data_IF_779363620824
#
_entry.id   IF_779363620824
#
_cell.length_a   1.000
_cell.length_b   1.000
_cell.length_c   1.000
_cell.angle_alpha   90.00
_cell.angle_beta   90.00
_cell.angle_gamma   90.00
#
_symmetry.space_group_name_H-M   'P 1'
#
loop_
_entity.id
_entity.type
_entity.pdbx_description
1 polymer ?
#
# COMPACT_ATOMS: atom_id res chain seq x y z
N UNK A 1 -55.67 -7.05 60.79
CA UNK A 1 -55.43 -7.91 59.73
C UNK A 1 -54.31 -7.74 59.17
N UNK A 2 -53.29 -8.79 59.40
CA UNK A 2 -53.10 -9.79 59.26
C UNK A 2 -52.29 -9.71 57.34
N UNK A 3 -51.70 -10.99 56.73
CA UNK A 3 -51.00 -11.21 55.38
C UNK A 3 -49.96 -10.71 55.26
N UNK A 4 -48.19 -10.28 55.53
CA UNK A 4 -47.64 -11.60 54.80
C UNK A 4 -48.31 -12.04 53.67
N UNK A 5 -46.83 -11.90 52.24
CA UNK A 5 -46.75 -13.22 51.61
C UNK A 5 -45.23 -12.67 50.50
N UNK A 6 -44.16 -13.14 50.59
CA UNK A 6 -43.51 -14.07 49.88
C UNK A 6 -42.75 -13.43 49.21
N UNK A 7 -41.51 -13.93 49.29
CA UNK A 7 -40.08 -13.91 48.58
C UNK A 7 -39.99 -14.49 47.32
N UNK A 8 -39.55 -14.32 46.19
CA UNK A 8 -39.14 -14.99 45.27
C UNK A 8 -37.67 -14.37 45.01
N UNK A 9 -36.31 -15.39 45.18
CA UNK A 9 -35.32 -14.87 44.76
C UNK A 9 -34.82 -15.97 43.39
N UNK A 10 -34.54 -15.10 42.14
CA UNK A 10 -34.10 -15.83 41.09
C UNK A 10 -33.15 -16.05 41.38
N UNK A 11 -32.44 -17.33 40.97
CA UNK A 11 -31.24 -17.74 40.91
C UNK A 11 -30.56 -17.56 39.61
N UNK A 12 -30.01 -16.87 38.89
CA UNK A 12 -29.40 -17.04 37.41
C UNK A 12 -28.26 -17.47 37.45
N UNK A 13 -28.17 -18.63 37.01
CA UNK A 13 -26.94 -19.90 37.03
C UNK A 13 -26.19 -19.36 35.70
N UNK A 14 -25.23 -18.87 35.77
CA UNK A 14 -24.59 -18.39 34.69
C UNK A 14 -23.76 -19.27 33.89
N UNK A 15 -23.83 -20.34 33.31
CA UNK A 15 -22.69 -20.90 32.46
C UNK A 15 -21.50 -20.66 32.45
N UNK A 16 -20.20 -21.13 32.67
CA UNK A 16 -18.94 -21.15 32.41
C UNK A 16 -18.82 -21.53 31.19
N UNK A 17 -18.49 -20.80 29.79
CA UNK A 17 -18.08 -21.51 28.92
C UNK A 17 -16.58 -22.01 28.73
N UNK A 18 -16.54 -23.37 29.11
CA UNK A 18 -14.67 -22.99 29.05
C UNK A 18 -14.19 -23.09 27.73
N UNK A 19 -13.51 -22.17 27.62
CA UNK A 19 -12.81 -22.05 26.36
C UNK A 19 -11.66 -23.63 26.08
N UNK A 20 -11.69 -23.89 25.34
CA UNK A 20 -11.39 -24.94 24.92
C UNK A 20 -9.73 -24.34 24.61
N UNK A 21 -8.46 -24.69 25.07
CA UNK A 21 -7.55 -24.75 24.72
C UNK A 21 -6.91 -25.29 23.56
N UNK A 22 -6.56 -24.31 23.20
CA UNK A 22 -5.85 -24.34 21.16
C UNK A 22 -4.99 -25.36 21.17
N UNK A 23 -5.34 -26.23 19.74
CA UNK A 23 -4.33 -27.38 19.26
C UNK A 23 -3.01 -26.61 19.42
N UNK A 24 -1.88 -27.35 20.24
CA UNK A 24 -0.81 -27.21 19.66
C UNK A 24 -0.11 -27.37 17.90
N UNK A 25 -0.23 -26.56 17.32
CA UNK A 25 0.98 -26.67 16.53
C UNK A 25 1.96 -26.71 16.20
N UNK A 26 2.51 -28.15 16.55
CA UNK A 26 3.34 -28.74 16.51
C UNK A 26 4.38 -28.44 15.10
N UNK A 27 5.09 -27.32 14.87
CA UNK A 27 5.96 -27.62 13.35
C UNK A 27 6.35 -28.58 13.45
N UNK A 28 6.18 -29.29 12.29
CA UNK A 28 6.38 -30.35 11.51
C UNK A 28 7.96 -29.74 10.38
N UNK A 29 9.30 -30.49 11.17
CA UNK A 29 10.23 -29.85 10.39
C UNK A 29 11.46 -30.01 11.26
N UNK A 30 12.46 -30.07 10.55
CA UNK A 30 13.93 -29.58 11.18
C UNK A 30 14.50 -28.53 11.20
N UNK A 31 15.31 -27.56 11.71
CA UNK A 31 15.51 -26.25 10.68
C UNK A 31 17.23 -26.85 11.09
N UNK A 32 17.92 -26.66 10.53
CA UNK A 32 19.31 -26.54 10.68
C UNK A 32 20.18 -24.99 10.47
N UNK A 33 20.65 -24.60 11.18
CA UNK A 33 21.31 -23.32 11.00
C UNK A 33 23.05 -23.87 11.67
N UNK A 34 24.05 -23.29 10.34
CA UNK A 34 25.41 -23.50 10.59
C UNK A 34 26.16 -22.24 10.64
N UNK A 35 26.52 -22.26 11.92
CA UNK A 35 27.24 -20.91 12.67
C UNK A 35 28.14 -20.55 12.24
N UNK A 36 29.37 -21.54 11.49
CA UNK A 36 30.44 -21.95 10.87
C UNK A 36 30.63 -21.11 9.24
N UNK A 37 29.39 -20.98 8.94
CA UNK A 37 29.04 -20.43 7.53
C UNK A 37 28.31 -18.90 7.02
N UNK A 38 29.15 -17.99 6.88
CA UNK A 38 28.78 -16.39 7.22
C UNK A 38 27.90 -16.15 5.67
N UNK A 39 26.69 -15.61 5.62
CA UNK A 39 26.32 -14.90 3.93
C UNK A 39 26.15 -13.70 4.04
N UNK A 40 27.26 -12.93 4.92
CA UNK A 40 27.17 -11.53 5.01
C UNK A 40 26.48 -11.03 6.10
N UNK A 41 26.42 -9.44 6.21
CA UNK A 41 26.11 -8.46 7.16
C UNK A 41 24.58 -8.54 6.61
N UNK A 42 23.26 -8.71 7.87
CA UNK A 42 21.80 -8.51 7.65
C UNK A 42 21.69 -6.98 6.93
N UNK A 43 20.92 -7.30 5.80
CA UNK A 43 20.51 -6.05 4.77
C UNK A 43 19.07 -6.05 5.55
N UNK A 44 18.20 -6.53 5.92
CA UNK A 44 16.83 -6.26 6.16
C UNK A 44 15.70 -6.19 4.87
N UNK A 45 16.30 -7.18 4.04
CA UNK A 45 15.30 -6.67 2.84
C UNK A 45 13.85 -7.30 2.75
N UNK A 46 13.46 -7.79 4.14
CA UNK A 46 12.23 -7.80 3.93
C UNK A 46 11.19 -6.89 4.86
N UNK A 47 11.98 -6.08 5.41
CA UNK A 47 11.53 -5.26 6.20
C UNK A 47 10.78 -4.43 5.97
N UNK A 48 9.35 -4.09 5.58
CA UNK A 48 8.46 -3.49 4.93
C UNK A 48 7.12 -3.78 5.16
N UNK A 49 6.72 -2.87 4.18
CA UNK A 49 4.94 -2.98 4.38
C UNK A 49 4.42 -2.40 3.10
N UNK A 50 3.08 -2.55 2.73
CA UNK A 50 2.58 -1.58 1.73
C UNK A 50 1.15 -0.96 2.85
N UNK A 51 0.97 0.10 2.29
CA UNK A 51 0.18 0.99 3.46
C UNK A 51 0.03 0.95 4.51
N UNK A 52 1.08 1.06 5.23
CA UNK A 52 1.80 0.60 6.57
C UNK A 52 1.90 2.27 7.81
N UNK A 53 1.73 3.41 7.11
CA UNK A 53 2.16 4.42 8.01
C UNK A 53 0.38 5.34 7.89
N UNK A 54 0.04 5.89 9.26
CA UNK A 54 -0.78 6.38 9.06
C UNK A 54 -0.87 7.73 8.62
N UNK A 55 -1.75 7.96 8.21
CA UNK A 55 -1.74 9.74 6.81
C UNK A 55 -1.75 10.35 8.15
N UNK A 56 -1.13 12.00 7.46
CA UNK A 56 -1.15 13.21 8.24
C UNK A 56 -1.41 13.79 7.10
N UNK A 57 -1.83 14.19 6.39
CA UNK A 57 -2.05 15.36 5.76
C UNK A 57 -1.05 14.98 4.48
N UNK A 58 -0.30 15.91 4.15
CA UNK A 58 0.79 16.00 3.68
C UNK A 58 2.45 15.85 4.13
N UNK A 59 2.13 15.94 6.12
CA UNK A 59 3.22 16.05 6.48
C UNK A 59 4.06 14.39 7.23
N UNK A 60 5.29 14.42 7.19
CA UNK A 60 5.63 13.23 7.96
C UNK A 60 4.56 12.50 9.05
N UNK A 61 4.80 11.39 9.31
CA UNK A 61 3.61 10.77 10.57
C UNK A 61 4.22 10.87 12.09
N UNK A 62 4.04 10.98 13.15
CA UNK A 62 4.61 10.70 14.07
C UNK A 62 3.81 10.13 15.34
N UNK A 63 2.92 9.16 14.77
CA UNK A 63 2.25 8.50 16.02
C UNK A 63 2.70 7.33 16.49
N UNK A 64 3.48 6.65 15.70
CA UNK A 64 4.15 5.73 16.02
C UNK A 64 5.71 5.76 16.15
N UNK A 65 5.40 5.31 17.90
CA UNK A 65 6.91 5.47 18.69
C UNK A 65 8.10 5.26 17.46
N UNK A 66 9.22 5.79 17.74
CA UNK A 66 10.61 5.90 16.98
C UNK A 66 11.10 4.32 17.17
N UNK A 67 10.78 4.03 18.34
CA UNK A 67 11.62 2.86 18.53
C UNK A 67 10.96 1.06 18.21
N UNK A 68 9.82 1.33 17.76
CA UNK A 68 8.84 0.58 17.27
C UNK A 68 9.66 0.18 15.42
N UNK A 69 9.62 1.42 14.72
CA UNK A 69 10.13 1.72 13.63
C UNK A 69 11.84 1.52 13.73
N UNK A 70 12.28 1.70 14.29
CA UNK A 70 14.13 1.72 14.20
C UNK A 70 14.41 0.18 14.76
N UNK A 71 13.15 -0.08 15.94
CA UNK A 71 13.45 -2.05 16.08
C UNK A 71 13.15 -2.99 15.02
N UNK A 72 12.08 -2.65 14.21
CA UNK A 72 12.10 -3.23 13.20
C UNK A 72 13.17 -3.47 12.26
N UNK A 73 13.78 -2.14 12.06
CA UNK A 73 14.77 -2.40 11.06
C UNK A 73 14.28 -1.90 9.69
N UNK A 74 13.54 -1.32 10.21
CA UNK A 74 12.32 -1.06 8.77
C UNK A 74 13.58 -0.37 7.99
N UNK A 75 13.17 -0.87 6.07
CA UNK A 75 14.07 -0.50 5.23
C UNK A 75 13.09 0.13 3.97
N UNK A 76 11.52 -0.20 3.97
CA UNK A 76 11.08 0.21 3.19
C UNK A 76 9.60 0.06 2.94
N UNK A 77 8.90 1.56 2.20
CA UNK A 77 7.43 1.28 2.64
C UNK A 77 6.88 1.20 1.05
N UNK A 78 5.34 0.88 0.34
CA UNK A 78 4.87 0.73 -1.02
C UNK A 78 3.97 1.39 -0.98
N UNK A 79 3.13 2.70 -0.87
CA UNK A 79 2.15 3.33 -0.86
C UNK A 79 1.21 4.12 -2.31
N UNK A 80 0.32 4.30 -2.66
CA UNK A 80 0.05 5.48 -3.46
C UNK A 80 -1.42 6.36 -3.22
N UNK A 81 -2.35 6.12 -2.11
CA UNK A 81 -3.22 6.49 -1.32
C UNK A 81 -4.70 5.58 -1.53
N UNK A 82 -4.58 4.21 -1.59
CA UNK A 82 -5.60 3.55 -1.80
C UNK A 82 -6.40 3.35 -1.04
N UNK A 83 -8.02 3.54 -1.56
CA UNK A 83 -9.16 3.01 -0.69
C UNK A 83 -9.28 4.05 0.02
N UNK A 84 -9.00 5.22 -0.07
CA UNK A 84 -9.05 6.09 0.82
C UNK A 84 -10.40 7.56 0.05
N UNK A 85 -11.02 8.13 0.53
CA UNK A 85 -12.42 9.06 -0.34
C UNK A 85 -11.99 9.63 -1.09
N UNK A 86 -10.72 10.01 -1.23
CA UNK A 86 -10.51 10.31 -2.78
C UNK A 86 -10.91 9.40 -4.00
N UNK A 87 -11.25 9.75 -5.03
CA UNK A 87 -11.94 8.87 -6.10
C UNK A 87 -10.42 8.89 -7.02
N UNK A 88 -9.02 9.21 -7.06
CA UNK A 88 -8.49 9.10 -7.67
C UNK A 88 -8.38 10.03 -9.16
N UNK A 89 -7.62 10.05 -10.24
CA UNK A 89 -7.15 10.76 -11.81
C UNK A 89 -8.15 10.17 -12.22
N UNK A 90 -8.56 9.32 -12.69
CA UNK A 90 -9.30 8.48 -13.33
C UNK A 90 -10.95 8.93 -13.59
N UNK A 91 -11.34 9.40 -12.43
CA UNK A 91 -12.59 9.36 -12.44
C UNK A 91 -12.74 11.07 -11.94
N UNK A 92 -12.30 11.39 -11.23
CA UNK A 92 -12.11 12.39 -10.29
C UNK A 92 -11.11 13.79 -11.06
N UNK A 93 -10.24 14.10 -12.23
CA UNK A 93 -9.28 14.05 -12.15
C UNK A 93 -8.54 14.41 -11.18
N UNK A 94 -7.98 15.98 -11.54
CA UNK A 94 -7.39 16.56 -10.21
C UNK A 94 -7.23 16.35 -9.01
N UNK A 95 -8.51 16.87 -8.62
CA UNK A 95 -9.35 17.04 -7.40
C UNK A 95 -9.48 15.63 -6.51
N UNK A 96 -9.79 14.24 -7.28
CA UNK A 96 -9.84 13.06 -7.23
C UNK A 96 -8.13 12.36 -7.26
N UNK A 97 -7.46 12.90 -7.78
CA UNK A 97 -6.11 12.82 -7.64
C UNK A 97 -5.79 13.18 -6.36
N UNK A 98 -5.93 14.98 -5.88
CA UNK A 98 -4.77 15.19 -4.68
C UNK A 98 -5.07 14.86 -3.59
N UNK A 99 -6.30 14.42 -2.99
CA UNK A 99 -6.44 13.54 -1.69
C UNK A 99 -5.61 12.07 -1.38
N UNK A 100 -5.28 11.93 -2.78
CA UNK A 100 -4.17 10.61 -2.50
C UNK A 100 -3.07 10.77 -2.80
N UNK A 101 -2.52 12.09 -3.55
CA UNK A 101 -1.03 12.41 -3.66
C UNK A 101 -0.71 12.64 -2.02
N UNK A 102 -1.37 13.59 -1.69
CA UNK A 102 -1.18 13.89 -0.01
C UNK A 102 -1.06 12.84 0.86
N UNK A 103 -1.36 11.65 0.74
CA UNK A 103 -1.34 10.30 1.42
C UNK A 103 -0.29 9.85 1.16
N UNK A 104 0.43 10.03 -0.41
CA UNK A 104 0.99 9.59 -0.76
C UNK A 104 2.93 10.30 -0.18
N UNK A 105 2.63 11.59 -0.08
CA UNK A 105 3.63 12.34 0.27
C UNK A 105 3.70 12.04 1.65
N UNK A 106 2.99 12.40 2.14
CA UNK A 106 2.87 12.05 4.10
C UNK A 106 3.86 10.53 3.94
N UNK A 107 3.12 9.29 3.34
CA UNK A 107 3.83 8.33 3.45
C UNK A 107 5.14 8.38 3.03
N UNK A 108 5.71 9.41 1.88
CA UNK A 108 6.93 9.18 1.45
C UNK A 108 7.85 9.92 2.79
N UNK A 109 6.85 11.20 3.11
CA UNK A 109 7.69 12.38 3.92
C UNK A 109 8.12 11.38 5.72
N UNK A 110 7.43 10.37 5.78
CA UNK A 110 7.65 9.16 6.92
C UNK A 110 8.71 7.72 6.59
N UNK A 111 8.39 7.85 5.58
CA UNK A 111 9.13 6.29 4.98
C UNK A 111 11.03 7.12 4.98
N UNK A 112 11.16 8.61 4.23
CA UNK A 112 12.18 8.91 4.30
C UNK A 112 12.62 9.38 5.68
N UNK A 113 12.04 9.81 6.61
CA UNK A 113 12.09 10.27 8.19
C UNK A 113 13.02 9.06 8.85
N UNK A 114 13.07 7.70 8.06
CA UNK A 114 13.48 6.45 8.84
C UNK A 114 14.58 6.02 7.84
N UNK A 115 14.97 6.68 6.96
CA UNK A 115 16.17 6.53 6.08
C UNK A 115 15.43 5.44 4.86
N UNK A 116 14.09 4.88 4.91
CA UNK A 116 13.89 3.87 3.73
C UNK A 116 13.37 4.09 2.94
N UNK A 117 13.74 2.92 1.36
CA UNK A 117 13.04 3.77 0.22
C UNK A 117 11.31 3.53 0.38
N UNK A 118 10.95 4.63 -0.56
CA UNK A 118 9.52 4.92 -0.98
C UNK A 118 8.93 4.19 -2.21
N UNK A 119 8.64 2.93 -2.66
CA UNK A 119 7.46 2.44 -3.28
C UNK A 119 6.31 3.42 -3.75
N UNK A 120 6.60 4.42 -4.99
CA UNK A 120 5.06 4.86 -5.19
C UNK A 120 4.27 3.84 -6.04
N UNK A 121 2.88 3.90 -5.55
CA UNK A 121 2.21 3.33 -6.49
C UNK A 121 1.23 4.17 -7.20
N UNK A 122 1.18 4.51 -8.91
CA UNK A 122 0.52 4.90 -9.21
C UNK A 122 -1.05 4.58 -9.64
N UNK A 123 -1.01 3.53 -9.82
CA UNK A 123 -2.30 2.87 -10.26
C UNK A 123 -3.31 3.70 -9.05
N UNK A 124 -2.73 3.88 -7.93
CA UNK A 124 -4.13 4.01 -6.91
C UNK A 124 -3.86 5.99 -6.87
N UNK A 125 -3.15 6.80 -7.58
CA UNK A 125 -3.47 7.62 -7.67
C UNK A 125 -3.91 8.00 -8.95
N UNK A 126 -3.80 7.11 -9.85
CA UNK A 126 -4.90 6.83 -10.74
C UNK A 126 -6.40 6.61 -10.40
N UNK A 127 -6.19 6.14 -9.56
CA UNK A 127 -7.63 5.13 -8.77
C UNK A 127 -8.25 4.18 -9.40
N UNK A 128 -7.24 3.36 -9.96
CA UNK A 128 -7.94 1.69 -9.96
C UNK A 128 -6.73 0.86 -8.47
N UNK A 129 -7.70 0.92 -7.98
CA UNK A 129 -6.88 0.51 -6.06
C UNK A 129 -7.80 -1.26 -5.87
N UNK A 130 -8.42 -1.47 -6.76
CA UNK A 130 -9.46 -2.80 -7.09
C UNK A 130 -10.73 -2.57 -6.28
N UNK A 131 -11.25 -1.05 -6.15
CA UNK A 131 -12.79 -0.48 -5.40
C UNK A 131 -13.19 0.19 -6.66
N UNK A 132 -12.31 0.40 -7.75
CA UNK A 132 -13.01 1.22 -8.94
C UNK A 132 -14.22 0.66 -10.01
N UNK A 133 -14.91 0.87 -9.67
CA UNK A 133 -16.47 0.84 -10.79
C UNK A 133 -15.66 0.41 -12.05
N UNK A 134 -16.87 -0.55 -13.05
CA UNK A 134 -16.43 -1.20 -13.90
C UNK A 134 -16.45 -0.12 -15.17
N UNK A 135 -17.11 1.08 -14.82
CA UNK A 135 -17.12 2.01 -15.97
C UNK A 135 -15.70 3.23 -16.01
N UNK A 136 -14.49 2.64 -14.97
CA UNK A 136 -13.42 3.26 -15.02
C UNK A 136 -13.11 3.14 -15.84
N UNK A 137 -12.10 4.29 -16.27
CA UNK A 137 -11.37 5.18 -17.62
C UNK A 137 -9.94 4.01 -16.95
N UNK A 138 -9.18 3.28 -17.99
CA UNK A 138 -8.07 2.70 -18.21
C UNK A 138 -7.15 3.74 -19.22
N UNK A 139 -5.96 3.63 -18.64
CA UNK A 139 -4.58 4.18 -19.79
C UNK A 139 -4.90 3.66 -21.48
N UNK A 140 -5.23 4.34 -22.54
CA UNK A 140 -5.28 3.99 -23.48
C UNK A 140 -6.02 3.43 -24.18
N UNK A 141 -7.53 3.62 -23.47
CA UNK A 141 -8.90 3.38 -23.68
C UNK A 141 -9.21 4.12 -25.19
N UNK A 142 -9.77 3.12 -25.83
CA UNK A 142 -9.98 3.98 -27.29
C UNK A 142 -8.50 4.06 -27.84
N UNK A 143 -7.58 4.25 -27.65
CA UNK A 143 -6.67 4.30 -28.58
C UNK A 143 -5.75 5.35 -27.95
N UNK A 144 -6.67 5.94 -26.84
CA UNK A 144 -6.82 7.76 -26.67
C UNK A 144 -5.56 7.62 -25.25
N UNK A 145 -4.06 7.94 -25.37
CA UNK A 145 -3.53 8.25 -24.28
C UNK A 145 -3.09 9.57 -24.16
N UNK A 146 -3.62 10.44 -24.30
CA UNK A 146 -4.01 11.87 -23.81
C UNK A 146 -4.02 11.94 -22.43
N UNK A 147 -5.23 11.20 -21.71
CA UNK A 147 -5.40 11.28 -20.44
C UNK A 147 -4.30 10.86 -19.44
N UNK A 148 -3.35 10.00 -19.60
CA UNK A 148 -2.93 8.80 -19.05
C UNK A 148 -1.18 9.97 -18.81
N UNK A 149 -1.22 10.32 -20.19
CA UNK A 149 -0.03 11.51 -20.39
C UNK A 149 -0.33 12.76 -19.55
N UNK A 150 -1.44 12.90 -19.73
CA UNK A 150 -2.03 14.23 -18.54
C UNK A 150 -1.38 14.04 -17.05
N UNK A 151 -1.98 12.94 -16.57
CA UNK A 151 -1.87 12.08 -15.51
C UNK A 151 -0.16 12.18 -15.00
N UNK A 152 0.66 11.21 -15.69
CA UNK A 152 1.99 11.23 -15.45
C UNK A 152 3.21 12.39 -15.73
N UNK A 153 2.39 13.54 -16.44
CA UNK A 153 2.98 15.08 -16.44
C UNK A 153 2.41 15.52 -15.35
N UNK A 154 0.96 15.82 -14.49
CA UNK A 154 1.08 16.30 -13.09
C UNK A 154 1.42 15.27 -12.18
N UNK A 155 2.13 14.07 -12.09
CA UNK A 155 2.18 13.68 -11.35
C UNK A 155 3.87 13.63 -11.09
N UNK A 156 4.35 13.81 -12.15
CA UNK A 156 5.82 14.18 -12.40
C UNK A 156 6.33 15.21 -11.43
N UNK A 157 5.18 16.28 -11.79
CA UNK A 157 5.40 18.01 -11.63
C UNK A 157 5.14 17.75 -9.94
N UNK A 158 4.26 17.43 -9.70
CA UNK A 158 4.05 17.35 -8.04
C UNK A 158 5.22 16.65 -7.57
N UNK A 159 5.67 15.13 -7.84
CA UNK A 159 6.79 14.83 -7.01
C UNK A 159 7.83 15.93 -6.99
N UNK A 160 8.57 16.05 -8.07
CA UNK A 160 9.17 17.73 -8.56
C UNK A 160 9.05 18.84 -7.54
N UNK A 161 7.75 19.00 -7.18
CA UNK A 161 7.66 20.18 -6.26
C UNK A 161 7.62 20.07 -4.88
N UNK A 162 7.45 18.77 -4.45
CA UNK A 162 7.50 18.46 -2.60
C UNK A 162 8.66 17.48 -2.95
N UNK A 163 9.83 17.90 -3.63
CA UNK A 163 11.08 17.19 -3.37
C UNK A 163 11.12 15.50 -2.91
N UNK A 164 10.32 14.89 -3.70
CA UNK A 164 9.80 13.58 -3.54
C UNK A 164 10.84 12.27 -3.97
N UNK A 165 11.95 13.28 -4.97
CA UNK A 165 12.50 12.06 -5.93
C UNK A 165 13.91 11.27 -5.06
N UNK A 166 14.31 11.52 -3.90
CA UNK A 166 15.16 11.09 -3.30
C UNK A 166 14.43 10.05 -2.78
N UNK A 167 15.39 8.81 -2.40
CA UNK A 167 14.46 7.45 -2.04
C UNK A 167 13.35 6.76 -2.63
N UNK A 168 12.96 7.19 -3.75
CA UNK A 168 11.92 6.85 -4.25
C UNK A 168 11.92 5.46 -5.77
N UNK A 169 11.41 5.19 -5.68
CA UNK A 169 11.00 4.03 -6.62
C UNK A 169 9.67 4.11 -6.82
N UNK A 170 9.51 3.75 -8.18
CA UNK A 170 7.64 3.83 -9.24
C UNK A 170 7.83 3.07 -9.74
N UNK A 171 6.57 1.88 -8.82
CA UNK A 171 5.90 0.52 -9.21
C UNK A 171 4.99 0.90 -10.12
N UNK A 172 4.88 1.09 -11.39
CA UNK A 172 4.38 1.54 -12.35
C UNK A 172 3.05 0.76 -12.46
N UNK A 173 2.56 -0.08 -12.32
CA UNK A 173 1.01 -0.76 -12.34
C UNK A 173 1.31 -2.55 -11.16
N UNK A 174 0.08 -2.00 -10.33
CA UNK A 174 -0.09 -3.30 -9.77
C UNK A 174 -0.62 -3.99 -10.10
N UNK A 175 -0.13 -5.83 -10.19
CA UNK A 175 -1.05 -6.84 -10.77
C UNK A 175 -1.57 -6.60 -11.53
N UNK A 176 -1.03 -6.58 -13.38
CA UNK A 176 -2.21 -6.09 -14.03
C UNK A 176 -2.46 -7.42 -14.20
N UNK A 177 -1.48 -8.50 -14.42
CA UNK A 177 -2.43 -9.86 -14.43
C UNK A 177 -3.75 -9.91 -13.80
N UNK A 178 -4.32 -9.53 -12.94
CA UNK A 178 -5.87 -9.93 -12.40
C UNK A 178 -6.36 -8.37 -12.62
N UNK A 179 -7.37 -8.59 -12.65
CA UNK A 179 -8.89 -8.25 -13.80
C UNK A 179 -9.19 -6.97 -12.50
N UNK A 180 -9.09 -7.03 -11.52
CA UNK A 180 -9.00 -6.07 -10.10
C UNK A 180 -8.53 -4.95 -10.05
N UNK A 181 -7.19 -4.71 -11.40
CA UNK A 181 -6.36 -4.12 -11.13
C UNK A 181 -6.29 -3.36 -12.51
N UNK A 182 -6.15 -4.55 -13.31
CA UNK A 182 -6.26 -4.15 -14.78
C UNK A 182 -7.04 -5.02 -16.01
N UNK A 183 -8.20 -4.40 -16.45
CA UNK A 183 -9.49 -4.73 -17.27
C UNK A 183 -8.94 -4.99 -18.59
N UNK A 184 -8.22 -4.66 -19.11
CA UNK A 184 -7.55 -4.82 -20.88
C UNK A 184 -6.91 -5.32 -21.34
N UNK A 185 -6.67 -5.51 -22.40
CA UNK A 185 -5.91 -6.09 -22.89
C UNK A 185 -4.17 -6.15 -22.34
N UNK A 186 -3.61 -7.01 -22.49
CA UNK A 186 -1.78 -7.27 -22.40
C UNK A 186 -1.60 -6.39 -23.45
N UNK A 187 -1.73 -6.26 -24.64
CA UNK A 187 -0.80 -5.25 -25.63
C UNK A 187 -1.09 -3.76 -25.38
N UNK A 188 -2.28 -3.40 -24.97
CA UNK A 188 -2.57 -2.26 -23.80
C UNK A 188 -1.85 -2.31 -22.73
N UNK A 189 -1.40 -2.87 -22.02
CA UNK A 189 -0.87 -3.09 -20.52
C UNK A 189 0.78 -2.72 -21.21
N UNK A 190 1.48 -3.37 -22.09
CA UNK A 190 2.40 -3.44 -22.71
C UNK A 190 2.99 -1.43 -23.45
N UNK A 191 2.22 -0.94 -24.16
CA UNK A 191 1.97 -0.16 -24.57
C UNK A 191 2.08 0.66 -23.04
N UNK A 192 0.98 0.99 -22.27
CA UNK A 192 0.78 1.74 -20.85
C UNK A 192 2.59 1.60 -20.41
N UNK A 193 2.84 0.70 -20.34
CA UNK A 193 3.96 0.52 -19.61
C UNK A 193 4.90 1.02 -19.78
N UNK A 194 5.30 0.61 -21.25
CA UNK A 194 6.22 1.29 -21.98
C UNK A 194 6.82 2.94 -21.68
N UNK A 195 5.19 3.08 -22.28
CA UNK A 195 5.01 4.79 -22.26
C UNK A 195 5.08 5.75 -20.89
N UNK A 196 4.60 4.87 -19.67
CA UNK A 196 4.90 5.28 -17.91
C UNK A 196 6.20 5.50 -17.73
N UNK A 197 7.10 4.39 -18.34
CA UNK A 197 8.33 4.06 -18.42
C UNK A 197 9.39 5.66 -18.90
N UNK A 198 9.12 5.76 -20.05
CA UNK A 198 9.52 6.82 -20.79
C UNK A 198 9.35 7.94 -19.92
N UNK A 199 8.51 8.24 -19.52
CA UNK A 199 7.97 9.89 -19.12
C UNK A 199 8.73 9.82 -17.27
N UNK A 200 8.35 8.31 -16.84
CA UNK A 200 9.41 8.62 -15.61
C UNK A 200 10.35 8.45 -15.21
N UNK A 201 11.26 8.35 -16.31
CA UNK A 201 12.83 7.69 -16.63
C UNK A 201 13.55 9.33 -16.84
N UNK A 202 12.36 10.24 -17.45
CA UNK A 202 13.00 11.72 -17.30
C UNK A 202 13.44 12.21 -15.61
N UNK A 203 12.73 11.95 -14.65
CA UNK A 203 13.18 12.40 -13.59
C UNK A 203 13.40 11.52 -12.37
N UNK A 204 13.53 10.19 -12.60
CA UNK A 204 13.97 9.07 -11.71
C UNK A 204 15.22 8.35 -12.37
N UNK A 205 16.12 7.76 -11.78
CA UNK A 205 17.49 7.50 -12.08
C UNK A 205 17.11 6.24 -11.75
N UNK A 206 16.99 5.13 -12.28
CA UNK A 206 16.83 3.64 -12.60
C UNK A 206 17.16 2.67 -11.67
N UNK A 207 15.60 3.06 -10.76
CA UNK A 207 14.56 1.75 -10.06
C UNK A 207 13.16 1.84 -10.41
N UNK A 208 13.16 1.53 -11.86
CA UNK A 208 11.43 0.88 -11.79
C UNK A 208 11.48 -0.85 -11.65
N UNK A 209 10.55 -1.17 -10.65
CA UNK A 209 10.14 -2.30 -10.07
C UNK A 209 9.56 -3.11 -11.62
N UNK A 210 9.90 -4.00 -11.76
CA UNK A 210 9.40 -4.88 -12.78
C UNK A 210 7.61 -5.24 -12.03
N UNK A 211 6.47 -5.70 -12.90
CA UNK A 211 5.31 -5.61 -12.03
C UNK A 211 5.21 -6.99 -11.16
N UNK A 212 4.85 -7.47 -10.18
CA UNK A 212 5.06 -8.68 -9.56
C UNK A 212 4.02 -9.56 -10.05
N UNK A 213 5.00 -10.46 -10.83
CA UNK A 213 3.66 -11.49 -11.44
C UNK A 213 4.10 -12.49 -10.84
N UNK A 214 2.40 -12.93 -10.47
CA UNK A 214 2.44 -14.26 -9.72
C UNK A 214 2.92 -15.35 -10.86
N UNK A 215 3.64 -16.24 -10.00
CA UNK A 215 4.28 -17.61 -10.65
C UNK A 215 3.31 -18.71 -10.71
#
# INVERSE_FOLDING_TARGET
MKHLEITSALLTLTRLASASISEEHVSAGTATVNLAKSTGEARFLGSGFIYGWPDNGTSANHLIPDYLVTGLKFNANRAGGAQIAAKGWATGGYKGYLGRFDSALSNYRTTRKYGGEFILLPHDLWGADGGQGSASPYPGDNGNWTNMEAFWNQTIKDLKANDMLDGLVVDIWNEPDIDTFWTRSWAQYIEYYVRATKLIRQVVPVSLSCPEQRR
#
